data_IF_733598550788
#
_entry.id   IF_733598550788
#
_cell.length_a   1.000
_cell.length_b   1.000
_cell.length_c   1.000
_cell.angle_alpha   90.00
_cell.angle_beta   90.00
_cell.angle_gamma   90.00
#
_symmetry.space_group_name_H-M   'P 1'
#
loop_
_entity.id
_entity.type
_entity.pdbx_description
1 polymer ?
#
# COMPACT_ATOMS: atom_id res chain seq x y z
N UNK A 1 -6.11 2.90 6.66
CA UNK A 1 -7.08 1.62 6.73
C UNK A 1 -6.87 0.73 8.02
N UNK A 2 -8.06 0.58 9.03
CA UNK A 2 -7.81 0.03 9.99
C UNK A 2 -7.21 -1.05 10.26
N UNK A 3 -6.79 -1.70 9.16
CA UNK A 3 -5.80 -3.68 9.18
C UNK A 3 -4.62 -2.74 8.99
N UNK A 4 -4.45 -1.86 8.75
CA UNK A 4 -2.93 -1.30 8.93
C UNK A 4 -2.49 -2.25 7.25
N UNK A 5 -3.12 -2.25 6.28
CA UNK A 5 -2.53 -2.97 4.69
C UNK A 5 -2.20 -1.62 4.07
N UNK A 6 -0.89 -1.64 3.87
CA UNK A 6 -0.05 -0.82 2.89
C UNK A 6 0.29 -1.52 1.43
N UNK A 7 0.10 -2.55 1.03
CA UNK A 7 0.41 -3.42 -0.16
C UNK A 7 -0.98 -3.27 -1.56
N UNK A 8 -2.18 -2.92 -0.64
CA UNK A 8 -3.75 -3.16 -1.38
C UNK A 8 -4.58 -2.55 -1.04
N UNK A 9 -5.51 -2.62 -1.60
CA UNK A 9 -7.01 -2.96 -0.94
C UNK A 9 -7.18 -4.44 -0.54
N UNK A 10 -8.14 -4.04 0.92
CA UNK A 10 -8.01 -5.61 2.08
C UNK A 10 -8.87 -6.20 1.25
N UNK A 11 -9.98 -6.35 0.40
CA UNK A 11 -10.93 -6.88 -0.17
C UNK A 11 -11.92 -6.47 0.59
N UNK A 12 -12.65 -6.18 1.60
CA UNK A 12 -13.50 -5.78 2.73
C UNK A 12 -13.71 -4.50 2.49
N UNK A 13 -14.49 -4.14 1.04
CA UNK A 13 -14.97 -2.46 1.08
C UNK A 13 -16.31 -2.87 0.68
N UNK A 14 -17.11 -2.69 1.09
CA UNK A 14 -18.68 -3.07 1.65
C UNK A 14 -19.47 -1.93 -0.01
N UNK A 15 -20.66 -2.70 -0.39
CA UNK A 15 -21.27 -2.15 -1.00
C UNK A 15 -21.12 -0.77 -1.52
N UNK A 16 -21.52 0.03 -0.57
CA UNK A 16 -21.62 1.75 -0.57
C UNK A 16 -20.28 1.99 -0.64
N UNK A 17 -18.90 1.45 -0.78
CA UNK A 17 -17.57 2.31 -0.88
C UNK A 17 -17.07 2.61 0.89
N UNK A 18 -17.68 1.72 1.70
CA UNK A 18 -17.20 2.24 3.18
C UNK A 18 -16.24 0.64 3.73
N UNK A 19 -15.61 0.72 4.92
CA UNK A 19 -14.75 -0.05 5.27
C UNK A 19 -15.67 -1.41 5.86
N UNK A 20 -15.06 -2.55 5.93
CA UNK A 20 -15.78 -3.00 6.69
C UNK A 20 -15.36 -3.21 8.40
N UNK A 21 -14.39 -2.73 8.76
CA UNK A 21 -14.14 -2.40 10.01
C UNK A 21 -14.53 -1.65 10.88
N UNK A 22 -14.25 -0.09 10.02
CA UNK A 22 -15.43 0.75 10.30
C UNK A 22 -16.79 1.00 9.48
N UNK A 23 -18.18 0.57 9.85
CA UNK A 23 -18.74 0.94 8.66
C UNK A 23 -18.93 2.36 8.17
N UNK A 24 -18.84 2.91 9.31
CA UNK A 24 -19.42 4.96 9.10
C UNK A 24 -17.79 5.48 8.52
N UNK A 25 -16.91 4.90 8.27
CA UNK A 25 -15.28 5.52 7.62
C UNK A 25 -15.69 5.00 5.97
N UNK A 26 -15.64 5.94 5.25
CA UNK A 26 -15.38 5.85 3.68
C UNK A 26 -13.92 5.01 3.43
N UNK A 27 -14.01 4.01 2.37
CA UNK A 27 -12.82 3.47 2.73
C UNK A 27 -11.57 3.93 1.66
N UNK A 28 -10.19 4.18 2.31
CA UNK A 28 -9.12 4.68 1.97
C UNK A 28 -8.82 4.48 0.48
N UNK A 29 -8.99 3.27 0.37
CA UNK A 29 -8.62 2.48 -0.56
C UNK A 29 -9.69 2.68 -1.98
N UNK A 30 -10.46 2.87 -1.75
CA UNK A 30 -11.84 3.66 -3.23
C UNK A 30 -11.04 4.80 -3.19
N UNK A 31 -10.97 5.47 -2.04
CA UNK A 31 -10.68 6.91 -1.98
C UNK A 31 -9.42 6.72 -2.90
N UNK A 32 -8.57 6.51 -2.68
CA UNK A 32 -7.14 6.03 -3.12
C UNK A 32 -7.10 6.10 -4.70
N UNK A 33 -8.01 4.99 -4.94
CA UNK A 33 -8.18 4.67 -6.64
C UNK A 33 -9.23 6.08 -7.13
N UNK A 34 -9.98 6.11 -6.77
CA UNK A 34 -10.75 7.54 -7.61
C UNK A 34 -10.17 8.48 -7.68
N UNK A 35 -9.09 9.01 -6.69
CA UNK A 35 -7.83 10.16 -6.68
C UNK A 35 -6.74 9.74 -7.65
N UNK A 36 -6.68 8.81 -8.03
CA UNK A 36 -5.32 8.22 -8.90
C UNK A 36 -5.76 8.21 -9.94
N UNK A 37 -7.29 8.53 -10.44
CA UNK A 37 -7.81 8.71 -11.72
C UNK A 37 -7.78 10.24 -12.12
N UNK A 38 -7.50 10.93 -11.09
CA UNK A 38 -7.24 12.91 -11.15
C UNK A 38 -5.93 13.03 -11.65
N UNK A 39 -5.39 12.01 -11.32
CA UNK A 39 -3.52 12.41 -11.36
C UNK A 39 -3.15 12.19 -13.22
N UNK A 40 -2.43 13.46 -13.09
CA UNK A 40 -2.00 14.08 -14.63
C UNK A 40 -0.64 12.96 -14.74
N UNK A 41 -0.31 11.93 -13.58
CA UNK A 41 0.50 11.51 -14.10
C UNK A 41 0.82 10.36 -13.31
N UNK A 42 1.69 9.42 -12.91
CA UNK A 42 1.32 7.85 -12.75
C UNK A 42 -0.13 7.54 -11.64
N UNK A 43 -0.85 7.69 -12.89
CA UNK A 43 -2.43 6.97 -12.11
C UNK A 43 -2.62 5.92 -12.20
N UNK A 44 -1.77 4.64 -12.87
CA UNK A 44 -1.81 3.58 -12.95
C UNK A 44 -1.00 2.48 -12.21
N UNK A 45 -0.06 3.59 -11.36
CA UNK A 45 0.56 2.79 -10.17
C UNK A 45 -0.08 2.42 -8.90
N UNK A 46 -1.11 2.89 -8.75
CA UNK A 46 -2.35 2.13 -7.93
C UNK A 46 -2.56 0.84 -8.45
N UNK A 47 -2.08 0.27 -9.28
CA UNK A 47 -2.43 -1.39 -9.47
C UNK A 47 -1.24 -1.53 -9.36
N UNK A 48 -0.14 -1.18 -9.12
CA UNK A 48 1.15 -1.79 -8.33
C UNK A 48 1.42 -2.37 -7.01
N UNK A 49 1.09 -3.88 -6.55
CA UNK A 49 1.11 -4.00 -5.88
C UNK A 49 2.76 -4.12 -4.84
N UNK A 50 2.72 -3.07 -3.78
CA UNK A 50 3.90 -3.07 -2.94
C UNK A 50 4.42 -4.47 -2.15
N UNK A 51 5.55 -4.37 -1.55
CA UNK A 51 5.96 -5.77 -0.33
C UNK A 51 4.80 -5.43 1.08
N UNK A 52 5.13 -6.50 1.61
CA UNK A 52 4.12 -6.58 2.30
C UNK A 52 5.02 -5.73 3.78
N UNK A 53 4.36 -4.54 5.01
CA UNK A 53 4.95 -3.78 5.35
C UNK A 53 6.09 -4.59 5.94
N UNK A 54 7.27 -4.40 6.45
CA UNK A 54 8.20 -4.87 7.63
C UNK A 54 8.00 -4.00 8.87
N UNK A 55 6.93 -5.21 9.30
CA UNK A 55 7.00 -4.91 11.16
C UNK A 55 7.92 -4.85 11.99
N UNK A 56 8.89 -5.64 11.54
CA UNK A 56 10.25 -5.49 12.63
C UNK A 56 10.77 -4.16 12.74
N UNK A 57 10.37 -3.12 12.15
CA UNK A 57 11.30 -1.62 11.35
C UNK A 57 10.22 -0.61 12.46
N UNK A 58 8.84 -1.29 12.81
CA UNK A 58 8.44 -0.47 13.50
C UNK A 58 8.90 0.30 15.02
N UNK A 59 8.69 1.45 15.16
CA UNK A 59 9.31 2.50 16.55
C UNK A 59 10.58 2.58 16.32
N UNK A 60 10.98 2.00 14.79
CA UNK A 60 12.61 2.73 14.26
C UNK A 60 12.77 4.09 13.88
N UNK A 61 14.09 4.61 13.63
CA UNK A 61 14.03 5.58 12.80
C UNK A 61 13.61 5.58 11.31
N UNK A 62 13.03 6.13 10.67
CA UNK A 62 12.86 5.85 9.56
C UNK A 62 14.37 6.35 8.72
N UNK A 63 15.04 7.12 8.68
CA UNK A 63 16.10 7.80 8.21
C UNK A 63 17.09 6.93 8.14
N UNK A 64 17.20 6.47 9.15
CA UNK A 64 18.44 5.45 9.49
C UNK A 64 18.31 4.37 8.80
N UNK A 65 16.89 3.47 8.79
CA UNK A 65 16.46 2.30 8.56
C UNK A 65 16.70 2.65 6.45
N UNK A 66 16.00 3.66 6.03
CA UNK A 66 16.31 4.12 4.83
C UNK A 66 17.50 3.83 4.37
N UNK A 67 18.83 4.89 4.89
CA UNK A 67 19.82 4.55 4.75
C UNK A 67 20.73 3.46 4.36
N UNK A 68 20.15 2.66 5.72
CA UNK A 68 20.78 1.15 5.69
C UNK A 68 19.97 0.36 4.89
N UNK A 69 19.26 1.15 4.02
CA UNK A 69 18.76 0.39 3.10
C UNK A 69 17.51 -0.85 3.47
N UNK A 70 17.05 -1.37 4.67
CA UNK A 70 16.93 -2.24 5.62
C UNK A 70 14.98 -2.30 5.18
N UNK A 71 14.96 -1.00 4.99
CA UNK A 71 13.19 -0.52 4.35
C UNK A 71 12.60 -0.85 3.19
N UNK A 72 14.23 -1.33 2.37
CA UNK A 72 14.29 -1.51 0.55
C UNK A 72 14.05 -3.05 0.48
N UNK A 73 14.32 -4.06 1.56
CA UNK A 73 14.36 -5.39 1.85
C UNK A 73 12.63 -6.33 1.79
N UNK A 74 12.90 -6.91 0.51
CA UNK A 74 11.45 -7.64 0.32
C UNK A 74 11.36 -9.12 0.98
N UNK A 75 11.08 -9.80 1.07
CA UNK A 75 10.37 -11.20 1.79
C UNK A 75 10.95 -12.17 0.57
N UNK A 76 11.63 -13.20 1.20
CA UNK A 76 12.27 -14.18 0.01
C UNK A 76 10.63 -14.77 -0.84
N UNK A 77 11.15 -14.78 -1.94
CA UNK A 77 9.47 -14.90 -3.23
C UNK A 77 8.99 -13.56 -3.97
N UNK A 78 9.63 -12.77 -3.14
CA UNK A 78 8.98 -11.33 -3.96
C UNK A 78 10.02 -11.16 -5.11
N UNK A 79 8.69 -10.54 -6.07
CA UNK A 79 9.17 -9.58 -7.23
C UNK A 79 8.97 -8.48 -7.44
N UNK A 80 10.23 -7.54 -6.89
CA UNK A 80 9.68 -6.34 -7.39
C UNK A 80 9.28 -6.02 -8.74
N UNK A 81 8.09 -4.70 -8.58
CA UNK A 81 7.44 -4.32 -9.70
C UNK A 81 9.13 -3.69 -11.03
N UNK A 82 9.51 -3.12 -10.53
CA UNK A 82 11.03 -2.76 -11.38
C UNK A 82 11.43 -4.13 -12.68
N UNK A 83 11.27 -5.21 -11.78
CA UNK A 83 11.73 -6.42 -12.10
C UNK A 83 10.56 -7.05 -13.25
N UNK A 84 9.34 -6.69 -13.03
CA UNK A 84 8.39 -7.16 -14.32
C UNK A 84 7.79 -6.38 -15.49
N UNK A 85 8.41 -5.45 -15.33
CA UNK A 85 8.29 -4.91 -16.56
C UNK A 85 9.78 -4.17 -17.39
N UNK A 86 9.58 -5.19 -17.90
CA UNK A 86 10.93 -4.80 -19.28
C UNK A 86 10.22 -3.96 -20.47
#
# INVERSE_FOLDING_TARGET
CPKNLRNGPCGGVRANGHCEVIPEMPCVWVQAFERSQMMGAYSHEIKLLQPPVNRQLQDGSSWINMLAGVDQQTPPGWTPVKDLTD
#
